data_IF_251198884024
#
_entry.id   IF_251198884024
#
_cell.length_a   1.000
_cell.length_b   1.000
_cell.length_c   1.000
_cell.angle_alpha   90.00
_cell.angle_beta   90.00
_cell.angle_gamma   90.00
#
_symmetry.space_group_name_H-M   'P 1'
#
loop_
_entity.id
_entity.type
_entity.pdbx_description
1 polymer ?
#
# COMPACT_ATOMS: atom_id res chain seq x y z
N UNK A 1 3.12 36.04 -17.67
CA UNK A 1 3.90 34.71 -16.71
C UNK A 1 2.78 33.80 -16.41
N UNK A 2 3.35 32.84 -16.92
CA UNK A 2 2.60 31.76 -17.52
C UNK A 2 2.48 30.72 -16.37
N UNK A 3 3.41 30.76 -15.47
CA UNK A 3 3.36 29.97 -14.07
C UNK A 3 4.43 30.80 -13.84
N UNK A 4 4.23 30.46 -12.10
CA UNK A 4 4.91 31.44 -11.10
C UNK A 4 5.69 30.55 -10.19
N UNK A 5 7.15 30.35 -10.09
CA UNK A 5 7.54 29.54 -8.60
C UNK A 5 7.72 30.30 -7.60
N UNK A 6 7.17 30.24 -6.30
CA UNK A 6 7.18 31.01 -4.96
C UNK A 6 8.19 30.16 -3.95
N UNK A 7 9.06 30.45 -3.37
CA UNK A 7 9.51 30.07 -2.20
C UNK A 7 9.50 30.94 -0.64
N UNK A 8 8.28 30.82 -0.21
CA UNK A 8 8.06 31.24 1.21
C UNK A 8 8.96 30.21 2.08
N UNK A 9 9.99 29.83 2.58
CA UNK A 9 10.13 28.66 3.24
C UNK A 9 10.07 27.20 2.65
N UNK A 10 11.58 26.79 2.68
CA UNK A 10 11.42 24.63 2.25
C UNK A 10 10.36 24.17 1.33
N UNK A 11 8.98 24.77 1.39
CA UNK A 11 8.25 24.35 0.12
C UNK A 11 8.55 24.86 -1.29
N UNK A 12 7.80 23.99 -2.40
CA UNK A 12 8.16 24.62 -3.93
C UNK A 12 6.23 24.96 -3.78
N UNK A 13 5.95 26.11 -4.28
CA UNK A 13 4.58 26.22 -4.24
C UNK A 13 4.75 27.17 -5.89
N UNK A 14 3.78 26.65 -6.56
CA UNK A 14 3.63 26.60 -8.14
C UNK A 14 2.14 27.00 -7.67
N UNK A 15 1.71 27.77 -8.94
CA UNK A 15 0.56 28.91 -9.21
C UNK A 15 0.60 28.60 -10.64
N UNK A 16 -0.31 28.47 -11.08
CA UNK A 16 -1.30 28.01 -12.84
C UNK A 16 -2.24 29.82 -12.64
N UNK A 17 -1.84 31.12 -12.78
CA UNK A 17 -2.37 32.05 -12.56
C UNK A 17 -3.19 32.74 -14.18
N UNK A 18 -3.10 32.23 -15.29
CA UNK A 18 -3.21 32.10 -16.74
C UNK A 18 -4.26 31.64 -17.51
N UNK A 19 -5.21 31.41 -18.00
CA UNK A 19 -6.12 30.20 -19.02
C UNK A 19 -4.98 29.83 -19.89
N UNK A 20 -4.88 28.64 -19.76
CA UNK A 20 -3.91 27.44 -20.27
C UNK A 20 -2.58 27.57 -20.11
N UNK A 21 -2.17 28.14 -19.15
CA UNK A 21 -1.29 27.95 -17.73
C UNK A 21 -1.50 26.33 -17.60
N UNK A 22 0.05 26.00 -17.56
CA UNK A 22 0.54 24.73 -17.35
C UNK A 22 1.71 24.41 -16.67
N UNK A 23 2.25 23.47 -16.04
CA UNK A 23 3.54 22.78 -15.53
C UNK A 23 3.07 21.37 -15.55
N UNK A 24 4.29 21.25 -15.70
CA UNK A 24 4.89 19.67 -15.54
C UNK A 24 5.75 19.54 -14.56
N UNK A 25 5.71 18.11 -13.43
CA UNK A 25 6.13 17.92 -12.38
C UNK A 25 6.66 16.67 -13.12
N UNK A 26 7.62 16.27 -13.16
CA UNK A 26 7.45 14.50 -13.73
C UNK A 26 9.14 13.91 -12.73
N UNK A 27 9.32 12.99 -12.57
CA UNK A 27 10.25 12.09 -12.34
C UNK A 27 11.44 12.92 -11.44
N UNK A 28 11.00 13.41 -10.61
CA UNK A 28 11.40 15.03 -9.36
C UNK A 28 10.97 13.68 -7.43
N UNK A 29 12.45 13.47 -7.46
CA UNK A 29 11.99 12.78 -5.56
C UNK A 29 11.94 14.66 -4.80
N UNK A 30 11.56 14.20 -3.87
CA UNK A 30 11.39 14.96 -2.26
C UNK A 30 11.21 14.27 -1.29
N UNK A 31 12.45 14.07 -0.65
CA UNK A 31 13.08 13.62 0.42
C UNK A 31 13.71 14.27 1.84
N UNK A 32 13.30 13.45 2.63
CA UNK A 32 13.50 14.43 4.25
C UNK A 32 13.18 15.45 4.39
N UNK A 33 12.18 16.18 4.22
CA UNK A 33 11.44 17.32 4.13
C UNK A 33 10.59 17.90 4.89
N UNK A 34 11.26 18.61 6.15
CA UNK A 34 9.95 18.62 7.33
C UNK A 34 9.79 20.34 7.54
N UNK A 35 8.70 20.56 7.13
CA UNK A 35 8.65 21.67 7.19
C UNK A 35 7.67 22.33 8.63
N UNK A 36 8.32 23.29 8.97
CA UNK A 36 7.86 23.71 10.51
C UNK A 36 7.12 25.03 10.89
N UNK A 37 7.10 25.69 9.39
CA UNK A 37 6.34 26.60 9.11
C UNK A 37 5.16 26.71 9.38
N UNK A 38 4.18 28.40 9.71
CA UNK A 38 2.94 28.02 9.54
C UNK A 38 2.12 28.36 8.23
N UNK A 39 2.91 29.02 7.06
CA UNK A 39 2.54 29.53 5.90
C UNK A 39 2.91 28.07 4.73
N UNK A 40 3.52 27.15 4.89
CA UNK A 40 3.61 26.02 3.86
C UNK A 40 2.68 24.84 4.09
N UNK A 41 2.08 25.07 3.16
CA UNK A 41 0.97 23.84 3.04
C UNK A 41 1.50 22.46 3.11
N UNK A 42 2.74 22.25 2.11
CA UNK A 42 3.17 21.20 2.19
C UNK A 42 4.32 20.89 1.28
N UNK A 43 4.98 19.94 1.41
CA UNK A 43 6.40 20.05 0.37
C UNK A 43 6.15 20.94 -1.04
N UNK A 44 5.03 20.07 -1.82
CA UNK A 44 4.37 20.81 -3.32
C UNK A 44 3.49 21.07 -2.65
N UNK A 45 3.15 22.06 -3.42
CA UNK A 45 1.84 22.97 -3.09
C UNK A 45 1.69 23.34 -4.55
N UNK A 46 0.28 23.25 -5.70
CA UNK A 46 0.33 23.34 -6.46
C UNK A 46 -1.40 24.19 -6.37
N UNK A 47 -1.15 25.14 -7.19
CA UNK A 47 -2.69 25.82 -7.21
C UNK A 47 -3.16 26.14 -8.60
N UNK A 48 -4.12 25.93 -8.80
CA UNK A 48 -4.73 26.10 -10.43
C UNK A 48 -6.37 27.07 -10.27
N UNK A 49 -5.92 28.35 -10.74
CA UNK A 49 -6.46 30.06 -11.17
C UNK A 49 -7.22 29.85 -12.17
N UNK A 50 -6.93 29.61 -13.02
CA UNK A 50 -7.48 29.68 -14.39
C UNK A 50 -7.41 27.71 -15.74
N UNK A 51 -8.42 27.65 -15.04
CA UNK A 51 -8.39 26.39 -15.99
C UNK A 51 -7.28 25.53 -16.90
N UNK A 52 -6.32 24.66 -15.97
CA UNK A 52 -4.74 24.15 -16.62
C UNK A 52 -4.70 22.91 -16.75
N UNK A 53 -3.66 22.80 -17.49
CA UNK A 53 -3.07 21.00 -17.74
C UNK A 53 -1.86 21.00 -17.32
N UNK A 54 -2.04 20.92 -15.66
CA UNK A 54 -1.05 20.20 -15.10
C UNK A 54 -0.41 18.76 -15.12
N UNK A 55 0.65 18.23 -15.09
CA UNK A 55 0.78 17.01 -14.89
C UNK A 55 1.90 16.63 -14.22
N UNK A 56 1.78 15.89 -12.81
CA UNK A 56 2.44 15.67 -11.40
C UNK A 56 2.64 14.54 -11.87
N UNK A 57 3.47 13.81 -12.50
CA UNK A 57 3.52 12.89 -13.02
C UNK A 57 5.13 11.55 -12.70
N UNK A 58 4.75 10.21 -12.12
CA UNK A 58 6.51 9.72 -11.65
C UNK A 58 7.42 10.42 -10.53
N UNK A 59 7.06 11.38 -9.65
CA UNK A 59 7.60 11.84 -8.76
C UNK A 59 7.19 11.01 -7.59
N UNK A 60 8.36 10.78 -6.31
CA UNK A 60 8.25 9.70 -5.61
C UNK A 60 8.42 11.18 -4.47
N UNK A 61 7.96 10.81 -2.99
CA UNK A 61 7.69 11.89 -1.67
C UNK A 61 8.03 10.87 -0.67
N UNK A 62 9.31 11.03 0.13
CA UNK A 62 9.48 10.34 1.03
C UNK A 62 9.91 10.98 2.21
N UNK A 63 9.19 10.87 3.37
CA UNK A 63 9.60 10.97 3.98
C UNK A 63 9.30 12.61 4.56
N UNK A 64 7.95 13.06 3.83
CA UNK A 64 7.71 14.41 3.79
C UNK A 64 7.14 14.88 5.13
N UNK A 65 7.07 16.51 5.68
CA UNK A 65 6.27 15.90 6.86
C UNK A 65 5.88 17.66 6.88
N UNK A 66 5.06 18.05 7.38
CA UNK A 66 4.27 19.33 7.91
C UNK A 66 3.57 19.48 9.71
N UNK A 67 4.31 20.40 10.14
CA UNK A 67 3.90 20.31 11.62
C UNK A 67 2.46 20.72 12.05
N UNK A 68 2.06 21.97 10.81
CA UNK A 68 1.26 23.20 11.05
C UNK A 68 -0.18 22.51 9.67
N UNK A 69 0.04 21.77 8.58
CA UNK A 69 -0.66 21.93 7.64
C UNK A 69 -1.29 20.72 7.71
N UNK A 70 -2.22 20.63 6.66
CA UNK A 70 -3.45 19.42 6.28
C UNK A 70 -2.40 18.24 5.57
N UNK A 71 -1.41 18.18 5.13
CA UNK A 71 -0.82 17.31 4.35
C UNK A 71 0.78 17.31 4.81
N UNK A 72 1.90 16.26 4.33
CA UNK A 72 3.04 16.76 4.22
C UNK A 72 3.58 16.52 2.95
N UNK A 73 2.97 16.02 1.73
CA UNK A 73 3.85 16.13 0.88
C UNK A 73 3.43 16.67 -0.30
N UNK A 74 1.66 16.58 -0.79
CA UNK A 74 1.39 17.34 -1.99
C UNK A 74 -0.17 18.15 -1.61
N UNK A 75 0.14 19.27 -1.54
CA UNK A 75 -1.53 20.08 -1.56
C UNK A 75 -1.38 20.92 -3.15
N UNK A 76 -2.78 20.45 -3.04
CA UNK A 76 -3.63 20.81 -4.20
C UNK A 76 -4.72 21.83 -3.98
N UNK A 77 -4.49 22.97 -4.67
CA UNK A 77 -5.74 23.90 -4.70
C UNK A 77 -6.15 24.48 -6.42
N UNK A 78 -8.03 23.74 -5.97
CA UNK A 78 -8.56 24.17 -7.66
C UNK A 78 -9.34 25.29 -6.84
N UNK A 79 -8.74 26.25 -7.50
CA UNK A 79 -9.74 27.40 -6.92
C UNK A 79 -10.66 27.99 -8.08
N UNK A 80 -10.62 27.60 -9.40
CA UNK A 80 -11.40 28.65 -10.42
C UNK A 80 -11.72 27.53 -11.08
N UNK A 81 -13.26 28.04 -11.23
CA UNK A 81 -14.09 27.20 -12.10
C UNK A 81 -13.73 27.49 -13.79
N UNK A 82 -13.29 26.48 -14.80
CA UNK A 82 -13.06 26.97 -15.72
C UNK A 82 -14.06 26.38 -16.68
N UNK A 83 -15.24 25.76 -16.33
CA UNK A 83 -15.78 24.71 -17.13
C UNK A 83 -15.39 23.78 -18.45
N UNK A 84 -14.21 23.46 -18.01
CA UNK A 84 -13.74 22.52 -18.95
C UNK A 84 -13.82 21.19 -18.13
N UNK A 85 -13.81 19.97 -19.33
CA UNK A 85 -13.88 18.87 -18.76
C UNK A 85 -12.37 17.86 -18.96
N UNK A 86 -11.47 19.05 -18.90
CA UNK A 86 -9.77 18.42 -19.00
C UNK A 86 -9.48 17.94 -17.50
N UNK A 87 -8.54 16.86 -17.34
CA UNK A 87 -8.29 15.86 -16.22
C UNK A 87 -6.82 16.90 -15.62
N UNK A 88 -7.04 17.03 -14.59
CA UNK A 88 -5.88 17.06 -13.91
C UNK A 88 -4.91 15.42 -13.82
N UNK A 89 -3.69 15.75 -14.08
CA UNK A 89 -3.14 14.17 -14.13
C UNK A 89 -1.78 14.24 -12.61
N UNK A 90 -1.82 13.10 -12.09
CA UNK A 90 -1.24 12.90 -10.96
C UNK A 90 -0.46 11.41 -10.55
N UNK A 91 -0.55 11.25 -11.62
CA UNK A 91 -0.54 9.36 -12.18
C UNK A 91 1.06 9.30 -11.64
N UNK A 92 0.74 7.53 -11.70
CA UNK A 92 2.25 7.01 -11.04
C UNK A 92 2.76 7.41 -10.30
N UNK A 93 2.95 8.53 -9.22
CA UNK A 93 2.98 9.34 -8.10
C UNK A 93 4.11 7.94 -7.21
N UNK A 94 4.66 8.24 -6.04
CA UNK A 94 4.75 7.37 -4.98
C UNK A 94 5.30 8.22 -3.48
N UNK A 95 4.27 7.85 -2.55
CA UNK A 95 4.43 8.14 -1.51
C UNK A 95 4.31 6.99 -0.23
N UNK A 96 5.77 7.45 0.33
CA UNK A 96 6.33 6.76 1.55
C UNK A 96 6.52 7.15 2.61
N UNK A 97 5.45 6.86 3.94
CA UNK A 97 6.00 7.32 5.08
C UNK A 97 5.90 9.02 5.05
N UNK A 98 4.59 9.55 4.78
CA UNK A 98 4.59 10.84 4.40
C UNK A 98 3.64 11.33 6.17
N UNK A 99 3.72 12.23 6.33
CA UNK A 99 3.14 12.96 7.18
C UNK A 99 2.33 14.38 7.45
N UNK A 100 1.14 14.28 7.75
CA UNK A 100 0.34 15.29 7.83
C UNK A 100 -0.65 15.93 9.04
N UNK A 101 -1.37 16.76 9.05
CA UNK A 101 -2.68 16.79 10.04
C UNK A 101 -3.74 16.10 9.42
N UNK A 102 -4.18 16.13 8.16
CA UNK A 102 -5.35 15.70 8.00
C UNK A 102 -5.27 14.20 6.77
N UNK A 103 -4.20 14.37 6.20
CA UNK A 103 -3.57 13.36 5.18
C UNK A 103 -1.91 13.62 5.94
N UNK A 104 -1.17 12.36 5.47
CA UNK A 104 -0.06 12.56 4.94
C UNK A 104 0.90 12.54 3.80
N UNK A 105 -0.43 12.40 2.44
CA UNK A 105 0.26 11.99 1.22
C UNK A 105 -0.13 13.36 0.25
N UNK A 106 -1.64 13.42 0.38
CA UNK A 106 -2.48 14.17 -0.37
C UNK A 106 -3.95 15.06 0.12
N UNK A 107 -3.50 16.21 -0.01
CA UNK A 107 -4.40 17.18 0.18
C UNK A 107 -5.27 18.01 -1.03
N UNK A 108 -6.42 18.19 -1.10
CA UNK A 108 -7.17 18.47 -2.55
C UNK A 108 -8.38 19.16 -1.44
N UNK A 109 -8.00 20.66 -1.85
CA UNK A 109 -9.11 21.77 -1.63
C UNK A 109 -9.80 22.15 -2.97
N UNK A 110 -10.78 21.86 -3.72
CA UNK A 110 -11.37 21.89 -4.40
C UNK A 110 -12.87 22.62 -4.26
N UNK A 111 -12.89 23.73 -5.01
CA UNK A 111 -14.13 24.80 -5.44
C UNK A 111 -14.59 24.53 -6.46
N UNK A 112 -14.54 23.79 -7.12
CA UNK A 112 -15.15 23.38 -8.76
C UNK A 112 -16.00 22.27 -8.39
N UNK A 113 -17.67 22.59 -9.35
CA UNK A 113 -18.48 21.48 -9.41
C UNK A 113 -18.48 19.71 -9.88
N UNK A 114 -16.90 20.30 -10.36
CA UNK A 114 -16.47 18.96 -11.35
C UNK A 114 -15.54 18.02 -10.63
N UNK A 115 -15.62 16.84 -10.96
CA UNK A 115 -14.51 15.85 -10.33
C UNK A 115 -13.57 15.50 -11.55
N UNK A 116 -12.36 16.40 -11.47
CA UNK A 116 -11.73 15.83 -12.71
C UNK A 116 -9.92 15.55 -12.79
N UNK A 117 -9.97 14.74 -11.32
CA UNK A 117 -8.71 14.24 -11.01
C UNK A 117 -8.34 13.06 -11.70
N UNK A 118 -6.98 12.55 -11.92
CA UNK A 118 -6.53 11.76 -12.32
C UNK A 118 -5.25 11.49 -11.29
N UNK A 119 -5.26 10.67 -10.26
CA UNK A 119 -4.65 9.69 -9.13
C UNK A 119 -4.15 8.53 -9.83
N UNK A 120 -4.08 7.89 -10.88
CA UNK A 120 -4.29 6.57 -11.18
C UNK A 120 -2.67 5.89 -11.52
N UNK A 121 -2.58 5.08 -10.76
CA UNK A 121 -1.46 4.07 -10.72
C UNK A 121 -0.49 4.44 -9.97
N UNK A 122 -0.82 4.95 -8.46
CA UNK A 122 -0.25 5.84 -7.36
C UNK A 122 0.14 5.07 -6.38
N UNK A 123 0.97 4.97 -5.78
CA UNK A 123 1.50 3.95 -4.50
C UNK A 123 1.87 4.49 -3.36
N UNK A 124 1.20 4.39 -2.44
CA UNK A 124 0.90 4.86 -0.93
C UNK A 124 1.78 3.80 -0.02
N UNK A 125 2.33 4.07 0.66
CA UNK A 125 2.99 3.26 2.07
C UNK A 125 3.28 3.80 3.11
N UNK A 126 2.64 3.77 4.02
CA UNK A 126 3.03 4.11 5.71
C UNK A 126 2.80 5.72 6.34
N UNK A 127 2.31 6.15 4.87
CA UNK A 127 1.82 7.31 5.13
C UNK A 127 0.69 7.50 6.57
N UNK A 128 0.66 8.67 7.31
CA UNK A 128 0.31 8.81 8.42
C UNK A 128 -1.03 10.26 8.65
N UNK A 129 -1.62 10.47 9.12
CA UNK A 129 -2.25 11.59 9.94
C UNK A 129 -2.55 11.38 11.16
N UNK A 130 -2.28 13.26 11.72
CA UNK A 130 -2.57 12.97 13.34
C UNK A 130 -4.52 12.72 13.55
N UNK A 131 -5.04 12.49 12.70
CA UNK A 131 -6.71 12.50 13.35
C UNK A 131 -6.83 10.97 13.91
N UNK A 132 -7.98 10.82 15.01
CA UNK A 132 -7.47 10.16 15.69
C UNK A 132 -8.55 8.51 15.12
N UNK A 133 -9.36 8.67 14.04
CA UNK A 133 -9.90 7.39 13.49
C UNK A 133 -9.00 6.59 11.90
N UNK A 134 -7.96 7.85 12.19
CA UNK A 134 -6.78 7.35 11.09
C UNK A 134 -7.53 7.32 9.27
N UNK A 135 -8.72 8.30 9.32
CA UNK A 135 -9.62 8.37 7.84
C UNK A 135 -8.34 9.21 6.64
N UNK A 136 -8.34 8.81 5.80
CA UNK A 136 -7.62 9.37 5.09
C UNK A 136 -6.08 9.96 4.64
N UNK A 137 -5.53 8.90 5.37
CA UNK A 137 -4.27 8.54 5.76
C UNK A 137 -3.35 9.07 4.03
N UNK A 138 -3.81 8.58 2.89
CA UNK A 138 -2.72 8.68 2.05
C UNK A 138 -3.34 9.89 1.08
N UNK A 139 -5.03 10.39 0.90
CA UNK A 139 -5.44 10.90 0.38
C UNK A 139 -6.69 11.65 1.27
N UNK A 140 -6.96 12.65 0.86
CA UNK A 140 -7.73 13.82 1.83
C UNK A 140 -8.64 14.63 0.53
N UNK A 141 -10.06 15.13 0.46
CA UNK A 141 -10.81 15.80 -0.52
C UNK A 141 -11.49 16.86 -0.12
N UNK A 142 -11.31 17.62 0.20
CA UNK A 142 -12.23 18.55 1.05
C UNK A 142 -13.23 19.75 -0.69
N UNK A 143 -14.15 19.50 -0.77
CA UNK A 143 -15.14 19.49 -1.68
C UNK A 143 -15.83 20.43 -1.03
N UNK A 144 -15.21 22.27 -1.66
CA UNK A 144 -16.37 23.84 -1.46
C UNK A 144 -16.98 23.60 -2.30
N UNK A 145 -18.35 23.94 -2.45
CA UNK A 145 -19.40 24.27 -3.28
C UNK A 145 -19.34 23.26 -4.77
N UNK A 146 -20.03 21.96 -3.88
CA UNK A 146 -20.41 20.77 -4.91
C UNK A 146 -21.67 20.77 -5.88
N UNK A 147 -21.04 20.35 -6.99
CA UNK A 147 -22.55 20.36 -7.81
C UNK A 147 -24.02 19.81 -7.49
N UNK A 148 -25.12 20.43 -7.94
CA UNK A 148 -26.15 20.05 -7.34
C UNK A 148 -26.40 18.34 -7.52
N UNK A 149 -25.99 18.01 -8.10
CA UNK A 149 -26.02 16.17 -8.65
C UNK A 149 -25.29 15.25 -7.72
N UNK A 150 -24.49 15.98 -6.83
CA UNK A 150 -23.37 15.18 -5.91
C UNK A 150 -24.41 14.72 -5.00
N UNK A 151 -23.89 13.25 -4.84
CA UNK A 151 -24.39 12.21 -3.99
C UNK A 151 -23.15 11.47 -2.90
N UNK A 152 -23.26 11.08 -2.10
CA UNK A 152 -22.41 10.63 -1.55
C UNK A 152 -21.33 8.96 -2.48
N UNK A 153 -22.76 8.94 -3.12
CA UNK A 153 -22.71 7.14 -4.31
C UNK A 153 -21.75 8.21 -5.93
N UNK A 154 -22.06 9.27 -5.99
CA UNK A 154 -21.77 9.46 -7.18
C UNK A 154 -20.51 10.10 -6.88
N UNK A 155 -19.68 10.75 -5.92
CA UNK A 155 -18.66 11.37 -4.99
C UNK A 155 -17.58 10.13 -4.93
N UNK A 156 -18.09 8.98 -4.30
CA UNK A 156 -17.46 7.70 -4.22
C UNK A 156 -17.04 7.41 -5.04
N UNK A 157 -18.33 7.26 -6.15
CA UNK A 157 -17.20 6.22 -7.59
C UNK A 157 -16.57 7.01 -8.12
N UNK A 158 -17.20 8.29 -8.79
CA UNK A 158 -15.81 9.36 -9.19
C UNK A 158 -14.54 8.98 -8.74
N UNK A 159 -14.26 8.90 -7.24
CA UNK A 159 -13.33 9.22 -6.24
C UNK A 159 -12.62 7.84 -6.90
N UNK A 160 -13.01 6.29 -6.49
CA UNK A 160 -12.76 4.93 -7.27
C UNK A 160 -12.30 4.96 -8.59
N UNK A 161 -12.88 6.01 -9.37
CA UNK A 161 -12.55 5.91 -10.68
C UNK A 161 -10.95 7.35 -11.06
N UNK A 162 -10.69 7.70 -10.14
CA UNK A 162 -9.25 8.74 -9.76
C UNK A 162 -8.18 8.08 -9.44
N UNK A 163 -8.57 7.19 -8.41
CA UNK A 163 -7.42 5.98 -8.32
C UNK A 163 -6.88 4.57 -8.50
N UNK A 164 -7.68 4.67 -10.06
CA UNK A 164 -7.89 3.00 -10.74
C UNK A 164 -6.18 2.77 -11.01
N UNK A 165 -5.54 1.65 -10.27
CA UNK A 165 -4.63 0.59 -9.89
C UNK A 165 -3.91 1.26 -9.27
N UNK A 166 -4.32 2.71 -8.18
CA UNK A 166 -3.16 2.87 -7.33
C UNK A 166 -3.42 1.63 -5.70
N UNK A 167 -2.60 1.72 -5.13
CA UNK A 167 -2.26 0.79 -3.66
C UNK A 167 -2.10 1.59 -2.91
N UNK A 168 -2.36 0.96 -1.97
CA UNK A 168 -2.53 1.32 -0.28
C UNK A 168 -1.91 0.47 1.09
N UNK A 169 -1.02 0.83 1.57
CA UNK A 169 -0.83 -0.28 2.82
C UNK A 169 -1.44 0.62 4.61
N UNK A 170 -2.55 1.42 4.22
CA UNK A 170 -3.58 2.33 5.09
C UNK A 170 -4.45 0.97 5.89
N UNK A 171 -4.55 1.04 7.36
CA UNK A 171 -5.39 0.01 7.83
C UNK A 171 -6.76 0.66 7.71
N UNK A 172 -6.97 1.47 7.68
CA UNK A 172 -8.69 2.59 8.06
C UNK A 172 -8.61 3.86 6.58
N UNK A 173 -9.74 3.56 5.90
CA UNK A 173 -10.11 3.97 4.37
C UNK A 173 -8.76 4.78 3.92
N UNK A 174 -8.33 4.51 2.87
CA UNK A 174 -6.77 5.46 2.61
C UNK A 174 -7.49 6.77 1.85
N UNK A 175 -8.17 6.14 1.45
CA UNK A 175 -8.82 7.98 0.91
C UNK A 175 -10.17 8.40 1.46
N UNK A 176 -10.32 9.80 1.52
CA UNK A 176 -11.50 10.35 2.53
C UNK A 176 -11.75 11.76 2.46
N UNK A 177 -12.85 12.27 1.95
CA UNK A 177 -13.42 13.22 1.64
C UNK A 177 -15.09 13.60 2.65
N UNK A 178 -14.63 15.02 2.42
CA UNK A 178 -15.82 16.24 3.01
C UNK A 178 -16.54 16.90 2.05
N UNK A 179 -17.57 16.86 2.18
CA UNK A 179 -18.68 17.80 1.15
C UNK A 179 -19.23 19.00 1.64
N UNK A 180 -18.95 20.46 1.25
CA UNK A 180 -19.18 21.42 1.99
C UNK A 180 -20.62 22.41 0.93
N UNK A 181 -22.08 22.60 1.23
CA UNK A 181 -22.55 23.60 0.71
C UNK A 181 -21.98 25.05 1.51
N UNK A 182 -21.51 25.85 0.83
CA UNK A 182 -21.24 27.34 1.77
C UNK A 182 -20.20 26.73 3.00
N UNK A 183 -20.76 27.29 3.95
CA UNK A 183 -19.92 26.78 5.37
C UNK A 183 -20.46 25.48 6.07
N UNK A 184 -21.43 24.72 5.64
CA UNK A 184 -22.48 23.83 6.11
C UNK A 184 -21.74 22.81 6.04
N UNK A 185 -21.23 21.61 6.70
CA UNK A 185 -21.09 20.17 6.23
C UNK A 185 -22.22 19.51 5.73
N UNK A 186 -22.25 19.10 4.42
CA UNK A 186 -23.41 18.18 3.64
C UNK A 186 -23.18 16.69 4.12
N UNK A 187 -22.28 16.29 4.00
CA UNK A 187 -21.79 14.76 4.21
C UNK A 187 -20.06 14.49 3.99
N UNK A 188 -19.83 13.51 4.08
CA UNK A 188 -18.80 12.60 4.02
C UNK A 188 -18.47 11.15 3.89
N UNK A 189 -17.33 11.10 2.81
CA UNK A 189 -17.71 9.33 2.34
C UNK A 189 -16.28 9.34 2.48
N UNK A 190 -15.57 7.68 2.32
CA UNK A 190 -14.41 6.83 2.21
C UNK A 190 -13.84 6.19 1.11
N UNK A 191 -12.90 5.80 0.94
CA UNK A 191 -12.77 4.67 0.08
C UNK A 191 -11.29 4.02 0.10
N UNK A 192 -11.07 2.68 0.34
CA UNK A 192 -10.08 1.72 0.95
C UNK A 192 -9.42 1.67 -0.55
N UNK A 193 -7.95 1.72 -0.66
CA UNK A 193 -7.82 1.35 -1.84
C UNK A 193 -6.75 -0.08 -1.67
N UNK A 194 -7.06 -0.70 -3.18
CA UNK A 194 -6.98 -1.99 -2.79
C UNK A 194 -4.83 -2.26 -2.10
N UNK A 195 -5.06 -2.91 -1.10
CA UNK A 195 -3.65 -2.93 -0.46
C UNK A 195 -2.89 -4.22 -1.42
N UNK A 196 -1.00 -3.73 -1.68
CA UNK A 196 -0.94 -4.85 -2.08
C UNK A 196 -0.29 -6.18 -1.93
N UNK A 197 -0.24 -6.00 -0.38
CA UNK A 197 0.38 -7.11 0.33
C UNK A 197 -0.81 -7.92 0.88
N UNK A 198 -2.44 -7.69 0.49
CA UNK A 198 -3.51 -8.53 0.48
C UNK A 198 -2.61 -10.13 -0.31
N UNK A 199 -1.75 -10.48 -1.41
CA UNK A 199 -1.87 -11.65 -1.37
C UNK A 199 -0.73 -12.30 -0.45
N UNK A 200 -1.76 -12.59 0.50
CA UNK A 200 -1.21 -13.72 1.75
C UNK A 200 -0.19 -14.72 0.88
N UNK A 201 0.52 -14.95 1.25
CA UNK A 201 1.49 -16.58 0.53
C UNK A 201 0.30 -17.68 0.82
N UNK A 202 -0.10 -18.06 1.76
CA UNK A 202 -1.05 -19.09 1.98
C UNK A 202 -2.12 -19.12 0.64
N UNK A 203 -2.53 -18.08 -0.07
CA UNK A 203 -3.83 -17.99 -0.73
C UNK A 203 -3.74 -17.68 -1.72
N UNK A 204 -1.95 -18.27 -1.95
CA UNK A 204 -1.57 -18.55 -3.42
C UNK A 204 -2.14 -20.23 -3.74
N UNK A 205 -2.80 -20.18 -5.06
CA UNK A 205 -3.19 -21.53 -5.32
C UNK A 205 -1.71 -22.16 -5.24
N UNK A 206 -0.58 -22.47 -5.47
CA UNK A 206 0.15 -23.11 -6.47
C UNK A 206 0.69 -23.46 -4.63
N UNK A 207 0.79 -23.11 -3.78
CA UNK A 207 1.58 -23.25 -2.68
C UNK A 207 0.77 -24.12 -1.94
N UNK A 208 -0.53 -23.49 -1.79
CA UNK A 208 -1.56 -25.00 -1.20
C UNK A 208 -1.08 -26.05 -1.73
N UNK A 209 -1.00 -26.11 -3.59
CA UNK A 209 -0.89 -27.85 -4.54
C UNK A 209 0.63 -28.56 -3.81
N UNK A 210 1.45 -27.13 -3.54
CA UNK A 210 2.54 -27.83 -2.92
C UNK A 210 2.65 -28.93 -1.96
N UNK A 211 2.06 -27.76 -0.75
CA UNK A 211 1.80 -28.83 0.40
C UNK A 211 0.93 -29.65 0.58
N UNK A 212 -0.06 -30.00 -0.25
CA UNK A 212 -0.88 -31.29 -0.59
C UNK A 212 -0.32 -32.14 -1.08
N UNK A 213 0.93 -32.04 -1.86
CA UNK A 213 1.59 -33.06 -2.85
C UNK A 213 2.72 -33.95 -2.14
N UNK A 214 2.98 -32.62 -0.90
CA UNK A 214 4.11 -32.89 -0.15
C UNK A 214 4.07 -33.92 1.26
N UNK A 215 2.61 -33.41 1.81
CA UNK A 215 2.37 -34.43 2.63
C UNK A 215 2.28 -35.99 2.04
N UNK A 216 1.37 -36.00 1.08
CA UNK A 216 1.25 -37.40 0.47
C UNK A 216 2.38 -38.06 0.27
N UNK A 217 3.46 -37.23 -0.62
CA UNK A 217 4.70 -38.40 -0.44
C UNK A 217 5.41 -38.43 0.75
N UNK A 218 5.19 -37.55 1.95
CA UNK A 218 5.88 -38.17 3.01
C UNK A 218 4.94 -39.07 3.78
N UNK A 219 3.57 -39.20 3.99
CA UNK A 219 2.67 -40.59 4.08
C UNK A 219 3.50 -41.68 3.50
N UNK A 220 3.19 -41.68 1.91
CA UNK A 220 4.20 -42.89 1.74
C UNK A 220 5.62 -43.62 2.05
N UNK A 221 5.99 -42.52 2.27
CA UNK A 221 7.53 -42.78 2.70
C UNK A 221 7.55 -43.33 4.05
N UNK A 222 6.25 -42.72 4.93
CA UNK A 222 6.20 -43.60 6.09
C UNK A 222 5.98 -44.95 6.23
N UNK A 223 4.89 -45.28 5.27
CA UNK A 223 4.44 -46.34 5.23
C UNK A 223 5.15 -47.03 4.83
N UNK A 224 6.42 -47.01 3.93
CA UNK A 224 7.32 -48.16 3.07
C UNK A 224 8.37 -48.09 4.41
N UNK A 225 8.92 -47.22 4.97
CA UNK A 225 9.56 -47.18 6.35
C UNK A 225 8.77 -48.45 7.28
N UNK A 226 7.66 -48.15 7.64
CA UNK A 226 6.76 -49.26 8.50
C UNK A 226 7.27 -50.52 7.67
N UNK A 227 6.80 -50.93 6.92
CA UNK A 227 6.58 -51.67 5.94
C UNK A 227 8.23 -52.76 6.30
N UNK A 228 9.01 -51.75 5.62
CA UNK A 228 10.75 -51.96 6.02
C UNK A 228 10.86 -52.75 7.15
N UNK A 229 10.51 -52.06 8.53
CA UNK A 229 11.28 -52.47 9.70
C UNK A 229 9.86 -53.90 9.83
N UNK A 230 8.63 -53.69 9.29
CA UNK A 230 8.45 -55.21 10.11
C UNK A 230 8.85 -56.40 9.26
N UNK A 231 8.60 -55.94 7.89
CA UNK A 231 9.78 -57.05 7.25
C UNK A 231 11.18 -57.66 7.80
N UNK A 232 12.14 -56.60 8.00
CA UNK A 232 13.17 -56.93 9.08
C UNK A 232 13.07 -57.42 10.11
N UNK A 233 11.88 -57.44 11.20
CA UNK A 233 11.61 -57.65 12.21
C UNK A 233 11.44 -59.36 11.92
N UNK A 234 10.66 -59.70 11.39
CA UNK A 234 9.63 -60.87 10.82
C UNK A 234 10.97 -61.96 10.35
N UNK A 235 12.06 -61.31 9.45
CA UNK A 235 13.14 -61.95 8.68
C UNK A 235 14.03 -62.49 10.22
N UNK A 236 14.34 -61.40 11.02
CA UNK A 236 15.11 -61.81 12.49
C UNK A 236 14.72 -62.91 12.97
N UNK A 237 12.96 -63.20 13.24
CA UNK A 237 12.93 -64.14 14.47
C UNK A 237 12.85 -65.07 13.89
N UNK A 238 12.80 -65.05 11.96
CA UNK A 238 12.80 -66.63 11.53
C UNK A 238 14.32 -67.00 11.35
N UNK A 239 15.44 -66.35 11.68
CA UNK A 239 16.66 -66.60 11.62
C UNK A 239 17.59 -66.86 13.07
N UNK A 240 16.27 -66.55 14.00
CA UNK A 240 17.03 -66.73 15.59
C UNK A 240 16.04 -68.05 15.82
N UNK A 241 15.20 -68.66 15.03
CA UNK A 241 14.52 -69.97 15.57
C UNK A 241 15.30 -71.34 14.79
N UNK A 242 16.29 -71.05 13.89
CA UNK A 242 17.04 -72.48 13.44
C UNK A 242 18.16 -72.12 13.46
N UNK A 243 19.06 -72.67 14.56
CA UNK A 243 20.17 -73.18 14.87
C UNK A 243 21.49 -72.91 14.89
N UNK A 244 22.42 -72.43 15.64
CA UNK A 244 23.95 -72.43 15.82
C UNK A 244 24.41 -72.88 17.49
N UNK A 245 24.03 -74.02 18.08
CA UNK A 245 25.21 -74.66 18.09
C UNK A 245 25.93 -74.10 19.80
N UNK A 246 25.84 -74.34 20.44
CA UNK A 246 26.90 -74.62 21.84
C UNK A 246 27.42 -75.75 21.76
N UNK A 247 28.72 -75.74 21.32
CA UNK A 247 30.22 -77.01 21.21
C UNK A 247 31.03 -75.84 21.70
N UNK A 248 31.35 -76.35 22.68
CA UNK A 248 32.65 -75.59 23.64
C UNK A 248 33.94 -76.84 23.01
N UNK A 249 34.61 -75.51 22.78
CA UNK A 249 35.76 -76.10 21.95
C UNK A 249 37.16 -76.27 22.44
N UNK A 250 36.97 -77.10 23.97
CA UNK A 250 37.87 -77.43 24.65
C UNK A 250 37.70 -79.19 25.97
N UNK A 251 38.11 -79.73 25.55
CA UNK A 251 38.17 -80.66 26.69
C UNK A 251 38.96 -81.30 27.40
N UNK A 252 38.64 -80.65 28.58
CA UNK A 252 39.33 -80.96 29.86
C UNK A 252 39.80 -82.60 29.66
N UNK A 253 40.83 -82.74 29.59
CA UNK A 253 41.80 -83.76 30.11
C UNK A 253 41.97 -83.77 31.35
N UNK A 254 41.53 -84.70 32.14
CA UNK A 254 41.84 -85.01 33.49
C UNK A 254 43.14 -86.72 33.13
N UNK A 255 44.12 -86.42 33.91
CA UNK A 255 45.13 -87.66 33.85
C UNK A 255 44.74 -88.03 35.52
N UNK A 256 44.39 -89.36 35.69
CA UNK A 256 44.30 -90.36 37.13
C UNK A 256 45.51 -90.73 36.47
N UNK A 257 46.26 -91.37 36.84
CA UNK A 257 47.04 -91.25 38.34
C UNK A 257 48.41 -92.25 38.11
N UNK A 258 49.26 -92.36 39.14
CA UNK A 258 49.98 -92.88 40.42
C UNK A 258 51.09 -92.45 41.27
#
# INVERSE_FOLDING_TARGET
>A
QDAQIYHEGGSVTLEAGIENGSFVIQDCEFTNIILNDEKSKAVLSVAFVAGNKSEITGNTFINCSTTNSPTGALYIADEAFDGSDIKYVFSNNTFTNNTGKTSGSIYVLSRVQFLHYNFSNTKFKLSKNNVTDGLGQDAYFKFEEPGDTWTNETVTAAIKGMFNGSTSDAKNASVYFQVYKGEQFAYDGSYALPNPKTKKWYQNKYVIIGIACGAVVLIVAIVVIIIAIVYCRKRRATYSSKGQEKDPLIPHTQQRSV
#
